data_IF_422448845660
#
_entry.id   IF_422448845660
#
_cell.length_a   1.000
_cell.length_b   1.000
_cell.length_c   1.000
_cell.angle_alpha   90.00
_cell.angle_beta   90.00
_cell.angle_gamma   90.00
#
_symmetry.space_group_name_H-M   'P 1'
#
loop_
_entity.id
_entity.type
_entity.pdbx_description
1 polymer ?
#
# COMPACT_ATOMS: atom_id res chain seq x y z
N UNK A 1 2.21 -5.96 -24.99
CA UNK A 1 2.41 -4.73 -24.88
C UNK A 1 2.17 -4.42 -23.71
N UNK A 2 3.13 -3.47 -23.26
CA UNK A 2 3.69 -3.00 -21.86
C UNK A 2 1.93 -2.63 -21.27
N UNK A 3 0.99 -2.43 -19.97
CA UNK A 3 -0.07 -1.92 -20.18
C UNK A 3 0.42 -0.30 -19.65
N UNK A 4 1.37 0.08 -19.45
CA UNK A 4 1.28 1.26 -19.28
C UNK A 4 2.92 2.34 -19.98
N UNK A 5 2.82 3.01 -20.95
CA UNK A 5 3.94 3.53 -20.63
C UNK A 5 3.66 5.09 -20.89
N UNK A 6 4.57 5.85 -20.20
CA UNK A 6 4.83 7.23 -20.00
C UNK A 6 4.28 7.87 -21.79
N UNK A 7 4.12 8.97 -21.52
CA UNK A 7 3.57 10.07 -22.64
C UNK A 7 4.52 11.24 -22.61
N UNK A 8 5.21 11.73 -23.49
CA UNK A 8 5.94 12.88 -23.74
C UNK A 8 5.01 13.49 -23.12
N UNK A 9 6.33 14.16 -22.29
CA UNK A 9 5.82 15.43 -21.06
C UNK A 9 5.20 14.87 -20.04
N UNK A 10 5.07 13.08 -19.48
CA UNK A 10 5.22 12.84 -18.36
C UNK A 10 5.76 13.30 -17.44
N UNK A 11 5.29 13.95 -16.17
CA UNK A 11 5.64 14.35 -15.07
C UNK A 11 6.53 13.68 -13.92
N UNK A 12 7.27 12.31 -14.64
CA UNK A 12 8.13 11.36 -13.91
C UNK A 12 9.13 11.04 -14.87
N UNK A 13 10.05 10.42 -15.10
CA UNK A 13 11.16 9.73 -15.50
C UNK A 13 11.74 8.20 -14.82
N UNK A 14 11.14 8.33 -13.67
CA UNK A 14 11.97 7.36 -12.77
C UNK A 14 10.69 6.63 -11.23
N UNK A 15 11.47 5.84 -10.99
CA UNK A 15 10.61 5.25 -9.91
C UNK A 15 9.20 4.96 -9.99
N UNK A 16 8.77 3.71 -11.27
CA UNK A 16 7.54 3.33 -11.54
C UNK A 16 7.34 2.59 -10.36
N UNK A 17 6.96 2.61 -9.51
CA UNK A 17 6.28 1.81 -8.22
C UNK A 17 5.53 1.35 -8.04
N UNK A 18 5.11 -0.18 -7.83
CA UNK A 18 4.13 -0.53 -6.51
C UNK A 18 2.95 -0.32 -7.57
N UNK A 19 2.71 -1.03 -8.28
CA UNK A 19 1.29 -0.22 -9.39
C UNK A 19 0.09 -1.54 -8.66
N UNK A 20 -1.08 -0.76 -8.42
CA UNK A 20 -2.36 -1.01 -8.20
C UNK A 20 -3.37 -1.20 -9.22
N UNK A 21 -4.38 -1.92 -9.76
CA UNK A 21 -5.28 -2.01 -10.55
C UNK A 21 -6.94 -2.53 -9.44
N UNK A 22 -7.73 -1.29 -9.77
CA UNK A 22 -8.98 -1.47 -9.52
C UNK A 22 -10.31 -1.20 -10.64
N UNK A 23 -10.78 -2.32 -10.57
CA UNK A 23 -12.26 -2.62 -11.25
C UNK A 23 -13.33 -1.64 -10.35
N UNK A 24 -14.04 -0.39 -11.20
CA UNK A 24 -14.74 0.46 -10.63
C UNK A 24 -15.51 1.11 -11.21
N UNK A 25 -16.46 1.44 -10.63
CA UNK A 25 -17.40 2.05 -12.02
C UNK A 25 -17.36 1.88 -13.50
N UNK A 26 -17.12 0.59 -13.71
CA UNK A 26 -16.86 0.04 -14.94
C UNK A 26 -15.57 0.53 -15.85
N UNK A 27 -14.61 0.87 -14.95
CA UNK A 27 -13.29 1.36 -15.76
C UNK A 27 -12.30 0.77 -14.76
N UNK A 28 -11.16 0.81 -15.51
CA UNK A 28 -10.03 -0.10 -14.51
C UNK A 28 -8.87 1.23 -14.17
N UNK A 29 -8.66 1.26 -12.38
CA UNK A 29 -8.04 2.41 -12.47
C UNK A 29 -6.57 1.86 -11.44
N UNK A 30 -5.02 2.42 -11.74
CA UNK A 30 -4.43 2.05 -11.58
C UNK A 30 -3.44 3.09 -11.06
N UNK A 31 -3.28 2.36 -9.41
CA UNK A 31 -2.58 3.71 -8.71
C UNK A 31 -1.11 3.21 -8.41
N UNK A 32 -0.19 4.23 -8.83
CA UNK A 32 1.29 3.98 -9.31
C UNK A 32 1.97 4.83 -8.49
N UNK A 33 2.87 4.88 -7.87
CA UNK A 33 4.13 5.56 -6.89
C UNK A 33 4.88 5.94 -8.20
N UNK A 34 5.73 7.43 -8.25
CA UNK A 34 6.12 8.33 -9.07
C UNK A 34 7.06 9.20 -8.14
N UNK A 35 8.46 9.05 -8.77
CA UNK A 35 9.17 10.35 -8.70
C UNK A 35 9.19 11.72 -9.62
N UNK A 36 8.67 12.99 -9.24
CA UNK A 36 8.24 13.93 -9.26
C UNK A 36 9.67 14.77 -9.93
N UNK A 37 9.54 15.31 -11.20
CA UNK A 37 10.72 15.84 -11.86
C UNK A 37 10.71 17.32 -11.27
N UNK A 38 9.59 18.22 -10.60
CA UNK A 38 9.97 19.76 -10.30
C UNK A 38 10.05 19.33 -8.86
N UNK A 39 9.88 18.69 -7.72
CA UNK A 39 10.22 18.54 -6.35
C UNK A 39 11.00 17.75 -6.23
N UNK A 40 11.26 16.50 -6.92
CA UNK A 40 12.19 15.55 -6.24
C UNK A 40 11.64 14.51 -5.19
N UNK A 41 10.51 14.86 -5.20
CA UNK A 41 9.41 13.98 -3.80
C UNK A 41 8.74 12.91 -4.81
N UNK A 42 8.43 11.52 -4.09
CA UNK A 42 7.89 10.45 -4.25
C UNK A 42 6.26 10.99 -3.90
N UNK A 43 5.53 10.66 -5.08
CA UNK A 43 3.79 10.38 -5.04
C UNK A 43 2.83 9.55 -5.90
N UNK A 44 2.04 9.37 -5.29
CA UNK A 44 1.06 7.99 -6.45
C UNK A 44 0.06 8.82 -7.12
N UNK A 45 0.35 8.47 -8.41
CA UNK A 45 -0.89 8.89 -8.96
C UNK A 45 -2.44 8.12 -9.54
N UNK A 46 -2.93 8.64 -10.32
CA UNK A 46 -4.31 7.44 -10.89
C UNK A 46 -3.98 7.57 -11.93
N UNK A 47 -4.43 6.47 -12.86
CA UNK A 47 -4.71 6.38 -14.16
C UNK A 47 -5.57 5.62 -14.38
N UNK A 48 -6.16 4.94 -15.90
CA UNK A 48 -6.84 4.64 -15.97
C UNK A 48 -7.53 3.97 -17.25
N UNK A 49 -7.90 3.04 -17.46
CA UNK A 49 -8.06 2.60 -18.75
C UNK A 49 -9.65 1.51 -18.65
N UNK A 50 -10.11 1.59 -19.90
CA UNK A 50 -11.42 0.85 -20.22
C UNK A 50 -10.95 -0.84 -20.23
N UNK A 51 -9.76 -1.08 -19.80
CA UNK A 51 -9.03 -2.63 -19.87
C UNK A 51 -8.66 -3.05 -18.85
N UNK A 52 -8.57 -4.09 -18.45
CA UNK A 52 -7.75 -4.35 -16.66
C UNK A 52 -5.78 -4.38 -18.08
N UNK A 53 -5.78 -4.56 -19.02
CA UNK A 53 -4.83 -4.81 -19.53
C UNK A 53 -4.51 -3.39 -20.51
N UNK A 54 -4.91 -2.45 -20.01
CA UNK A 54 -4.46 -1.29 -20.83
C UNK A 54 -4.96 -1.03 -21.64
N UNK A 55 -4.05 0.24 -22.62
CA UNK A 55 -3.42 1.48 -22.00
C UNK A 55 -3.86 1.70 -20.98
N UNK A 56 -3.84 1.90 -19.60
CA UNK A 56 -3.35 3.07 -18.72
C UNK A 56 -2.82 4.45 -19.30
N UNK A 57 -3.62 5.82 -19.07
CA UNK A 57 -3.23 6.95 -19.22
C UNK A 57 -3.54 7.34 -17.93
N UNK A 58 -2.76 8.87 -17.88
CA UNK A 58 -2.75 9.36 -16.77
C UNK A 58 -4.00 9.92 -16.72
N UNK A 59 -5.03 9.81 -15.06
CA UNK A 59 -6.08 9.58 -14.83
C UNK A 59 -6.20 11.72 -13.34
N UNK A 60 -5.31 11.53 -13.21
CA UNK A 60 -5.33 12.89 -12.38
C UNK A 60 -4.42 13.89 -13.14
N UNK A 61 -4.10 14.86 -12.32
CA UNK A 61 -3.33 15.87 -12.62
C UNK A 61 -1.80 15.81 -12.66
N UNK A 62 -1.34 14.16 -12.10
CA UNK A 62 -0.08 14.46 -11.55
C UNK A 62 -0.33 13.42 -10.13
N UNK A 63 0.44 13.18 -9.58
CA UNK A 63 0.36 12.88 -7.97
C UNK A 63 -0.80 13.08 -7.10
N UNK A 64 -1.81 12.74 -6.42
CA UNK A 64 -2.71 12.87 -5.73
C UNK A 64 -2.50 12.88 -3.82
N UNK A 65 -1.44 12.36 -3.92
CA UNK A 65 -0.82 12.67 -2.37
C UNK A 65 -0.24 13.94 -2.17
N UNK A 66 -0.34 14.49 -1.40
CA UNK A 66 0.38 16.32 -0.80
C UNK A 66 1.62 16.40 -1.35
N UNK A 67 1.53 17.42 -2.14
CA UNK A 67 2.98 17.74 -2.65
C UNK A 67 3.92 18.23 -2.14
N UNK A 68 4.15 18.15 -0.74
CA UNK A 68 5.50 18.70 0.05
C UNK A 68 5.74 16.99 0.75
N UNK A 69 5.16 16.08 0.03
CA UNK A 69 5.37 15.24 1.55
C UNK A 69 5.81 14.20 -0.19
N UNK A 70 7.36 13.41 0.65
CA UNK A 70 7.08 12.21 -0.81
C UNK A 70 6.63 11.04 0.18
N UNK A 71 5.66 10.85 -0.56
CA UNK A 71 4.21 9.20 -0.14
C UNK A 71 4.67 8.24 -1.22
N UNK A 72 4.72 7.28 -0.65
CA UNK A 72 4.22 6.08 -1.83
C UNK A 72 3.18 4.94 -1.59
N UNK A 73 2.82 4.09 -2.83
CA UNK A 73 1.54 3.30 -2.26
C UNK A 73 0.66 3.38 -1.65
N UNK A 74 0.34 4.42 -2.51
CA UNK A 74 -1.16 4.50 -2.70
C UNK A 74 -2.43 3.09 -3.01
N UNK A 75 -2.94 3.01 -1.96
CA UNK A 75 -3.89 1.57 -2.51
C UNK A 75 -5.48 2.47 -2.18
N UNK A 76 -6.42 1.69 -2.96
CA UNK A 76 -7.45 2.58 -3.11
C UNK A 76 -8.47 1.07 -2.17
N UNK A 77 -9.68 1.94 -1.20
CA UNK A 77 -10.62 1.57 -0.62
C UNK A 77 -11.76 2.62 -0.70
N UNK A 78 -12.97 1.69 -0.93
CA UNK A 78 -14.01 1.98 -1.47
C UNK A 78 -15.06 1.70 0.43
N UNK A 79 -15.55 2.64 1.24
CA UNK A 79 -16.00 2.52 2.62
C UNK A 79 -17.36 1.91 1.91
N UNK A 80 -18.11 1.88 3.42
CA UNK A 80 -19.48 1.23 3.17
C UNK A 80 -20.79 2.32 2.82
N UNK A 81 -20.06 3.44 2.76
CA UNK A 81 -20.97 4.68 2.15
C UNK A 81 -20.56 4.84 0.89
N UNK A 82 -19.68 4.04 0.33
CA UNK A 82 -19.34 4.45 -0.80
C UNK A 82 -18.41 4.90 -1.63
N UNK A 83 -18.29 5.67 -0.37
CA UNK A 83 -16.79 7.11 -0.40
C UNK A 83 -15.20 6.53 -0.75
N UNK A 84 -14.69 7.03 -1.82
CA UNK A 84 -13.00 6.47 -1.79
C UNK A 84 -12.52 7.18 -1.25
N UNK A 85 -11.43 6.29 -0.78
CA UNK A 85 -10.05 6.66 0.26
C UNK A 85 -9.16 5.96 -0.79
N UNK A 86 -7.87 7.36 -0.42
CA UNK A 86 -6.38 6.73 -0.10
C UNK A 86 -5.38 6.52 1.09
N UNK A 87 -5.18 5.18 0.99
CA UNK A 87 -3.92 5.06 2.32
C UNK A 87 -2.67 4.88 1.56
N UNK A 88 -1.91 5.53 2.05
CA UNK A 88 -0.95 5.82 1.44
C UNK A 88 0.32 5.77 2.60
N UNK A 89 1.42 5.45 2.10
CA UNK A 89 2.48 5.85 2.96
C UNK A 89 3.24 7.21 3.21
N UNK A 90 3.89 8.04 4.30
CA UNK A 90 4.38 8.98 3.94
C UNK A 90 6.09 8.89 4.30
N UNK A 91 6.70 8.95 3.46
CA UNK A 91 7.96 8.04 3.79
C UNK A 91 9.19 8.26 4.45
N UNK A 92 9.59 7.59 5.76
CA UNK A 92 10.35 7.09 6.07
C UNK A 92 11.72 8.25 6.05
N UNK A 93 12.30 8.32 4.99
CA UNK A 93 13.45 9.46 4.43
C UNK A 93 13.20 10.37 4.79
N UNK A 94 11.65 10.97 4.91
CA UNK A 94 11.63 12.54 4.91
C UNK A 94 11.35 12.72 6.41
N UNK A 95 10.53 11.10 6.91
CA UNK A 95 10.22 11.98 8.52
C UNK A 95 10.53 10.65 9.38
N UNK A 96 11.55 9.94 9.02
CA UNK A 96 12.40 9.25 10.31
C UNK A 96 11.48 8.06 10.39
N UNK A 97 10.18 7.90 11.55
CA UNK A 97 9.89 6.92 11.55
C UNK A 97 8.51 7.13 10.67
N UNK A 98 8.36 6.20 9.46
CA UNK A 98 7.33 6.27 8.15
C UNK A 98 5.50 6.15 8.92
N UNK A 99 5.01 7.08 8.15
CA UNK A 99 3.62 7.08 8.42
C UNK A 99 2.75 6.12 7.64
N UNK A 100 1.45 5.40 8.09
CA UNK A 100 0.59 5.36 7.37
C UNK A 100 -0.52 6.54 7.40
N UNK A 101 -0.80 6.42 6.43
CA UNK A 101 -1.83 7.93 6.52
C UNK A 101 -3.42 7.58 5.35
N UNK A 102 -4.35 8.14 5.71
CA UNK A 102 -5.52 7.72 4.85
C UNK A 102 -6.17 9.54 4.56
N UNK A 103 -6.36 9.49 3.19
CA UNK A 103 -7.42 10.91 2.85
C UNK A 103 -8.33 10.31 1.97
N UNK A 104 -9.84 11.18 1.82
CA UNK A 104 -10.98 10.89 1.32
C UNK A 104 -10.24 11.40 -0.29
N UNK A 105 -10.71 10.58 -1.69
CA UNK A 105 -10.84 11.22 -2.87
C UNK A 105 -12.13 11.40 -3.31
N UNK A 106 -11.65 12.01 -4.51
CA UNK A 106 -13.26 12.59 -4.86
C UNK A 106 -13.72 11.29 -5.89
N UNK A 107 -15.06 11.21 -5.90
CA UNK A 107 -16.18 10.42 -6.18
C UNK A 107 -15.14 9.59 -7.78
N UNK A 108 -14.67 10.90 -8.45
CA UNK A 108 -14.11 10.36 -10.27
C UNK A 108 -12.74 10.00 -9.75
N UNK A 109 -12.03 9.66 -8.35
CA UNK A 109 -10.53 9.24 -7.94
C UNK A 109 -9.54 9.91 -9.00
N UNK A 110 -9.81 11.57 -9.41
CA UNK A 110 -8.51 12.19 -9.68
C UNK A 110 -7.60 13.31 -8.88
N UNK A 111 -8.49 13.56 -7.84
CA UNK A 111 -7.90 14.39 -6.75
C UNK A 111 -8.29 13.81 -5.31
N UNK A 112 -7.54 14.46 -3.99
CA UNK A 112 -7.94 14.57 -2.76
C UNK A 112 -8.93 15.20 -2.50
N UNK A 113 -9.46 14.75 -1.87
CA UNK A 113 -11.00 15.12 -1.15
C UNK A 113 -11.19 15.42 0.19
N UNK A 114 -9.83 16.26 0.83
CA UNK A 114 -9.47 16.41 2.36
C UNK A 114 -8.23 16.75 2.37
N UNK A 115 -7.45 16.81 3.48
CA UNK A 115 -6.42 16.33 4.21
C UNK A 115 -6.12 15.45 4.62
N UNK A 116 -4.42 14.98 4.53
CA UNK A 116 -4.43 13.66 4.59
C UNK A 116 -4.63 13.15 6.43
N UNK A 117 -5.26 12.10 6.92
CA UNK A 117 -5.09 11.99 8.54
C UNK A 117 -3.43 10.23 8.65
N UNK A 118 -2.97 10.84 9.46
CA UNK A 118 -2.39 9.61 10.14
C UNK A 118 -2.73 8.54 10.85
N UNK A 119 -2.66 7.46 10.07
CA UNK A 119 -3.64 6.32 11.07
C UNK A 119 -2.56 5.77 11.77
N UNK A 120 -1.23 5.59 11.96
CA UNK A 120 -0.53 5.16 12.59
C UNK A 120 1.19 5.33 12.21
N UNK A 121 1.82 4.98 12.88
CA UNK A 121 3.84 5.07 12.59
C UNK A 121 3.74 4.05 12.73
N UNK A 122 5.15 3.44 11.95
CA UNK A 122 5.86 1.93 12.08
C UNK A 122 6.33 1.61 13.37
N UNK A 123 6.93 2.33 14.24
CA UNK A 123 7.09 2.01 15.54
C UNK A 123 6.08 1.71 16.46
N UNK A 124 4.94 2.21 15.75
CA UNK A 124 3.38 1.89 16.93
C UNK A 124 3.46 0.07 16.77
N UNK A 125 3.97 -0.48 15.71
CA UNK A 125 3.50 -1.92 15.80
C UNK A 125 4.72 -2.65 16.65
N UNK A 126 4.26 -3.51 17.48
CA UNK A 126 5.09 -4.44 18.67
C UNK A 126 6.42 -5.20 18.10
N UNK A 127 5.84 -5.47 16.91
CA UNK A 127 7.01 -6.50 15.33
C UNK A 127 8.25 -5.67 15.30
N UNK A 128 7.98 -4.36 14.97
CA UNK A 128 8.58 -3.77 13.83
C UNK A 128 10.09 -3.11 14.70
N UNK A 129 11.26 -2.95 14.15
CA UNK A 129 12.48 -2.73 15.03
C UNK A 129 13.16 -1.68 13.84
N UNK A 130 14.06 -0.70 14.03
CA UNK A 130 14.54 0.26 13.50
C UNK A 130 15.42 -0.67 12.04
N UNK A 131 14.92 0.34 11.16
CA UNK A 131 15.67 -0.12 9.76
C UNK A 131 16.73 0.91 9.96
N UNK A 132 18.38 0.46 9.92
CA UNK A 132 19.86 0.90 9.13
C UNK A 132 19.42 1.41 7.82
N UNK A 133 19.82 2.51 7.79
CA UNK A 133 19.89 3.17 6.19
C UNK A 133 20.91 3.76 5.77
N UNK A 134 21.86 3.69 4.81
CA UNK A 134 23.05 4.19 4.82
C UNK A 134 22.66 5.62 4.56
N UNK A 135 21.48 6.01 3.64
CA UNK A 135 21.18 7.18 3.50
C UNK A 135 21.14 8.21 4.64
N UNK A 136 20.44 7.58 5.74
CA UNK A 136 20.40 8.21 6.62
C UNK A 136 20.85 7.77 8.26
N UNK A 137 21.91 7.74 8.26
CA UNK A 137 22.53 6.78 9.48
C UNK A 137 22.80 7.57 10.60
N UNK A 138 22.65 8.63 10.79
CA UNK A 138 22.14 9.07 12.12
C UNK A 138 20.70 9.32 12.95
N UNK A 139 19.92 8.62 12.92
CA UNK A 139 18.60 8.77 12.48
C UNK A 139 18.05 7.19 12.62
N UNK A 140 17.29 6.77 14.05
CA UNK A 140 16.23 5.83 13.90
C UNK A 140 14.94 6.20 12.99
N UNK A 141 15.18 4.92 12.25
CA UNK A 141 14.27 5.37 11.05
C UNK A 141 13.37 3.64 11.06
N UNK A 142 11.93 3.87 10.80
CA UNK A 142 11.27 2.44 10.68
C UNK A 142 10.50 2.74 9.42
N UNK A 143 10.34 2.20 8.51
CA UNK A 143 9.64 1.83 7.36
C UNK A 143 8.27 1.68 7.20
N UNK A 144 7.53 2.49 6.74
CA UNK A 144 6.43 1.85 6.68
C UNK A 144 6.00 1.68 4.77
N UNK A 145 5.70 0.59 4.56
CA UNK A 145 5.06 -0.03 3.10
C UNK A 145 4.53 -0.78 2.67
N UNK A 146 3.71 -0.50 1.30
CA UNK A 146 2.48 -1.40 0.69
C UNK A 146 1.31 -1.41 1.83
N UNK A 147 0.41 -0.28 1.74
CA UNK A 147 -0.66 -0.71 3.00
C UNK A 147 -1.91 -1.01 2.41
N UNK A 148 -2.39 -2.33 2.47
CA UNK A 148 -3.54 -2.88 1.93
C UNK A 148 -4.89 -3.09 2.49
N UNK A 149 -5.82 -2.69 2.24
CA UNK A 149 -7.39 -2.51 3.10
C UNK A 149 -8.31 -3.52 2.54
N UNK A 150 -8.65 -4.65 3.39
CA UNK A 150 -9.38 -5.47 2.97
C UNK A 150 -10.30 -6.17 3.90
N UNK A 151 -11.44 -6.53 3.74
CA UNK A 151 -12.43 -7.10 4.53
C UNK A 151 -12.27 -8.62 5.09
N UNK A 152 -11.88 -8.89 6.62
CA UNK A 152 -11.93 -10.63 6.44
C UNK A 152 -13.14 -11.26 6.18
N UNK A 153 -13.52 -12.27 7.27
CA UNK A 153 -14.76 -13.49 6.70
C UNK A 153 -15.70 -12.73 8.20
N UNK A 154 -15.28 -11.95 8.97
CA UNK A 154 -16.45 -11.69 9.84
C UNK A 154 -17.08 -10.14 9.20
N UNK A 155 -16.06 -9.93 8.19
CA UNK A 155 -16.67 -8.48 7.63
C UNK A 155 -15.83 -7.33 8.53
N UNK A 156 -15.15 -7.97 9.82
CA UNK A 156 -13.95 -6.85 10.24
C UNK A 156 -12.75 -6.41 8.89
N UNK A 157 -12.04 -4.96 9.33
CA UNK A 157 -11.76 -4.35 8.21
C UNK A 157 -10.13 -4.33 8.64
N UNK A 158 -9.16 -4.67 7.96
CA UNK A 158 -8.40 -5.22 8.42
C UNK A 158 -7.25 -4.58 7.66
N UNK A 159 -5.92 -3.98 7.44
CA UNK A 159 -5.13 -3.44 7.01
C UNK A 159 -3.60 -4.47 6.84
N UNK A 160 -3.02 -4.78 5.87
CA UNK A 160 -1.80 -5.28 5.25
C UNK A 160 -0.88 -4.03 5.50
N UNK A 161 0.19 -4.35 5.96
CA UNK A 161 1.47 -3.38 5.67
C UNK A 161 2.52 -3.96 6.17
N UNK A 162 3.88 -3.30 5.28
CA UNK A 162 5.63 -3.89 5.66
C UNK A 162 6.03 -2.89 6.51
N UNK A 163 7.31 -3.56 7.18
CA UNK A 163 8.49 -2.95 7.75
C UNK A 163 9.14 -3.87 7.50
N UNK A 164 10.57 -3.91 8.64
CA UNK A 164 11.60 -4.41 8.72
C UNK A 164 11.52 -4.74 10.37
N UNK A 165 12.24 -6.04 10.53
CA UNK A 165 12.19 -7.26 11.67
C UNK A 165 14.14 -7.42 11.54
N UNK A 166 14.74 -6.87 12.47
CA UNK A 166 15.61 -6.68 12.40
C UNK A 166 16.70 -6.99 11.23
N UNK A 167 16.39 -6.25 10.05
CA UNK A 167 17.02 -6.09 9.18
C UNK A 167 16.67 -7.13 7.72
N UNK A 168 15.56 -7.91 8.29
CA UNK A 168 14.21 -8.17 7.26
C UNK A 168 13.03 -8.34 6.98
N UNK A 169 13.02 -7.58 6.00
CA UNK A 169 11.52 -7.41 5.57
C UNK A 169 10.73 -8.34 5.90
N UNK A 170 9.42 -7.33 6.44
CA UNK A 170 8.25 -8.89 6.81
C UNK A 170 7.00 -7.69 6.49
N UNK A 171 5.85 -8.54 6.45
CA UNK A 171 4.58 -8.00 6.36
C UNK A 171 3.70 -8.35 7.84
N UNK A 172 3.06 -7.11 8.13
CA UNK A 172 2.04 -6.94 9.38
C UNK A 172 0.79 -6.55 9.19
N UNK A 173 -0.10 -7.32 10.06
CA UNK A 173 -1.71 -6.76 9.91
C UNK A 173 -1.81 -6.18 10.97
N UNK A 174 -3.00 -5.18 10.61
CA UNK A 174 -3.88 -4.42 11.76
C UNK A 174 -5.32 -4.65 11.46
N UNK A 175 -6.01 -4.66 13.12
CA UNK A 175 -7.72 -4.58 12.42
C UNK A 175 -7.99 -3.09 12.95
N UNK A 176 -8.89 -2.65 12.41
CA UNK A 176 -9.96 -1.07 13.01
C UNK A 176 -10.64 -1.60 13.49
N UNK A 177 -10.60 -1.11 14.79
CA UNK A 177 -11.37 -1.63 16.13
C UNK A 177 -12.75 -0.53 15.71
N UNK A 178 -13.04 0.24 15.07
CA UNK A 178 -14.01 1.00 14.80
C UNK A 178 -14.93 0.19 13.37
N UNK A 179 -14.25 -0.33 12.42
CA UNK A 179 -14.57 -0.79 11.18
C UNK A 179 -14.11 0.39 10.07
N UNK A 180 -13.79 1.20 10.36
CA UNK A 180 -13.86 2.34 10.20
C UNK A 180 -12.41 2.50 9.29
N UNK A 181 -12.13 3.62 8.06
CA UNK A 181 -10.59 3.26 7.62
C UNK A 181 -9.83 4.40 8.48
N UNK A 182 -10.03 5.48 9.24
CA UNK A 182 -9.42 6.27 10.34
C UNK A 182 -9.23 5.41 11.81
N UNK A 183 -9.78 4.27 11.91
CA UNK A 183 -9.36 3.77 12.92
C UNK A 183 -10.03 3.64 14.11
N UNK A 184 -9.38 3.27 15.30
CA UNK A 184 -8.18 3.13 15.80
C UNK A 184 -7.64 1.77 15.37
N UNK A 185 -6.85 1.74 14.72
CA UNK A 185 -5.53 0.47 14.36
C UNK A 185 -5.05 -0.20 15.23
N UNK A 186 -5.00 -1.93 15.24
CA UNK A 186 -5.01 -2.67 16.82
C UNK A 186 -4.06 -3.00 15.96
N UNK A 187 -2.59 -3.17 15.99
CA UNK A 187 -1.55 -4.35 15.37
C UNK A 187 -1.68 -5.77 16.00
N UNK A 188 -1.35 -6.63 14.83
CA UNK A 188 -1.26 -7.95 15.65
C UNK A 188 0.20 -7.71 16.42
N UNK A 189 0.61 -9.04 17.23
CA UNK A 189 1.62 -8.43 17.88
C UNK A 189 2.54 -9.31 17.45
N UNK A 190 2.58 -10.01 16.42
CA UNK A 190 3.28 -10.79 15.54
C UNK A 190 2.59 -10.41 14.15
N UNK A 191 3.93 -10.30 13.10
CA UNK A 191 4.00 -9.93 11.86
C UNK A 191 2.92 -11.52 11.04
N UNK A 192 2.59 -10.98 9.90
CA UNK A 192 2.06 -12.58 9.32
C UNK A 192 2.84 -13.35 8.29
N UNK A 193 3.99 -12.24 8.43
CA UNK A 193 5.53 -13.37 6.94
C UNK A 193 6.29 -12.46 7.55
N UNK A 194 7.56 -13.77 7.84
CA UNK A 194 8.70 -13.29 8.42
C UNK A 194 10.47 -13.28 7.51
N UNK A 195 9.73 -14.20 6.21
CA UNK A 195 10.59 -14.95 5.54
C UNK A 195 11.32 -14.14 4.29
N UNK A 196 11.75 -13.09 4.66
CA UNK A 196 11.79 -11.66 3.66
C UNK A 196 11.10 -11.26 2.45
N UNK A 197 9.70 -10.65 2.98
CA UNK A 197 8.64 -10.49 1.83
C UNK A 197 7.90 -10.26 2.81
N UNK A 198 6.92 -9.36 1.74
CA UNK A 198 6.23 -8.20 2.03
C UNK A 198 5.46 -7.82 0.53
N UNK A 199 4.92 -6.18 1.07
CA UNK A 199 4.17 -5.70 -0.07
C UNK A 199 2.81 -6.40 -0.70
N UNK A 200 1.98 -6.95 0.54
CA UNK A 200 1.02 -8.22 0.62
C UNK A 200 -0.26 -7.23 -0.11
N UNK A 201 -1.07 -7.52 -1.19
CA UNK A 201 -2.34 -7.64 -1.25
C UNK A 201 -2.96 -8.99 -1.31
N UNK A 202 -4.55 -8.76 -0.59
CA UNK A 202 -5.16 -9.80 -0.39
C UNK A 202 -6.38 -9.97 -1.76
N UNK A 203 -6.99 -11.37 -2.20
CA UNK A 203 -7.56 -10.92 -3.21
C UNK A 203 -8.46 -12.83 -2.49
N UNK A 204 -9.70 -13.04 -3.60
CA UNK A 204 -10.52 -14.28 -3.48
C UNK A 204 -9.72 -15.17 -4.56
N UNK A 205 -9.78 -16.41 -4.99
CA UNK A 205 -9.81 -17.36 -5.18
C UNK A 205 -10.68 -17.42 -5.83
N UNK A 206 -10.65 -18.79 -7.08
CA UNK A 206 -11.92 -18.57 -8.02
C UNK A 206 -13.03 -19.47 -7.09
N UNK A 207 -12.54 -20.48 -5.69
CA UNK A 207 -13.58 -20.95 -4.91
C UNK A 207 -13.40 -20.37 -3.93
N UNK A 208 -13.38 -19.20 -3.64
CA UNK A 208 -13.67 -18.11 -2.57
C UNK A 208 -13.22 -18.05 -1.35
N UNK A 209 -11.69 -18.67 -1.00
CA UNK A 209 -10.83 -18.68 -0.11
C UNK A 209 -10.03 -17.32 -0.15
N UNK A 210 -9.54 -17.17 0.79
CA UNK A 210 -8.32 -15.94 0.36
C UNK A 210 -7.38 -16.08 0.68
N UNK A 211 -6.38 -15.14 -0.53
CA UNK A 211 -5.66 -15.30 -1.13
C UNK A 211 -4.71 -13.95 -0.90
N UNK A 212 -3.72 -14.60 -0.29
CA UNK A 212 -2.37 -13.03 0.17
C UNK A 212 -1.44 -13.52 -1.42
N UNK A 213 -1.05 -12.21 -2.06
CA UNK A 213 -0.22 -12.42 -2.74
C UNK A 213 0.84 -11.05 -2.27
N UNK A 214 2.22 -11.50 -2.30
CA UNK A 214 3.47 -11.08 -1.73
C UNK A 214 4.40 -11.51 -2.82
N UNK A 215 5.83 -10.50 -2.22
CA UNK A 215 7.49 -11.01 -3.29
C UNK A 215 7.84 -11.43 -2.22
N UNK A 216 9.06 -12.48 -2.67
CA UNK A 216 10.26 -12.71 -1.65
C UNK A 216 11.08 -13.80 -2.49
N UNK A 217 12.48 -13.30 -1.97
CA UNK A 217 13.00 -12.42 -0.88
C UNK A 217 12.67 -10.62 -1.29
N UNK A 218 13.25 -10.23 0.06
CA UNK A 218 13.26 -8.41 -0.53
C UNK A 218 14.88 -8.68 -1.18
N UNK A 219 15.28 -8.68 -2.28
CA UNK A 219 16.28 -9.03 -2.85
C UNK A 219 16.68 -8.74 -3.88
N UNK A 220 16.80 -7.60 -4.45
CA UNK A 220 16.75 -7.40 -6.01
C UNK A 220 18.04 -7.81 -6.58
N UNK A 221 17.47 -8.36 -7.90
CA UNK A 221 16.48 -9.04 -9.03
C UNK A 221 15.42 -10.14 -8.46
N UNK A 222 16.40 -10.87 -7.72
CA UNK A 222 15.39 -12.03 -7.15
C UNK A 222 14.20 -12.07 -6.30
N UNK A 223 13.53 -11.18 -6.68
CA UNK A 223 12.27 -10.74 -5.77
C UNK A 223 11.41 -11.86 -6.89
N UNK A 224 10.16 -12.78 -6.43
CA UNK A 224 9.27 -13.57 -7.10
C UNK A 224 8.17 -14.08 -6.09
N UNK A 225 6.97 -13.51 -7.00
CA UNK A 225 5.47 -13.62 -6.59
C UNK A 225 5.38 -14.66 -5.66
N UNK A 226 4.64 -15.01 -4.33
CA UNK A 226 4.22 -16.55 -4.30
C UNK A 226 2.93 -15.90 -3.32
N UNK A 227 1.86 -16.82 -3.50
CA UNK A 227 0.80 -16.99 -2.93
C UNK A 227 0.14 -18.03 -1.99
N UNK A 228 -0.11 -17.06 -1.06
CA UNK A 228 -0.70 -17.57 0.43
C UNK A 228 -1.69 -17.81 0.67
N UNK A 229 -2.67 -19.20 0.87
CA UNK A 229 -3.91 -19.37 1.56
C UNK A 229 -3.65 -18.40 3.17
N UNK A 230 -4.74 -17.15 3.39
CA UNK A 230 -5.11 -16.88 4.60
C UNK A 230 -6.10 -17.39 5.32
N UNK A 231 -6.76 -17.29 6.48
CA UNK A 231 -7.77 -16.93 7.20
C UNK A 231 -7.69 -16.23 8.13
N UNK A 232 -9.29 -15.67 8.56
CA UNK A 232 -9.81 -14.57 9.56
C UNK A 232 -9.78 -15.63 10.53
N UNK A 233 -9.05 -15.89 12.34
CA UNK A 233 -9.46 -16.43 13.01
C UNK A 233 -8.76 -16.08 14.77
N UNK A 234 -9.77 -15.46 15.41
CA UNK A 234 -9.70 -14.91 16.39
C UNK A 234 -9.45 -14.11 16.62
N UNK A 235 -10.07 -13.20 15.24
CA UNK A 235 -9.84 -11.50 14.96
C UNK A 235 -8.57 -11.12 14.53
N UNK A 236 -7.87 -12.26 14.34
CA UNK A 236 -6.71 -12.00 13.56
C UNK A 236 -6.85 -12.54 11.77
N UNK A 237 -5.52 -12.41 11.54
CA UNK A 237 -4.97 -12.77 10.00
C UNK A 237 -4.07 -13.90 10.38
N UNK A 238 -4.22 -15.15 9.75
CA UNK A 238 -3.25 -16.31 9.99
C UNK A 238 -3.11 -16.51 8.18
N UNK A 239 -1.82 -17.38 8.07
CA UNK A 239 -1.19 -17.85 7.00
C UNK A 239 -1.32 -19.25 7.14
N UNK A 240 -1.88 -19.92 6.62
CA UNK A 240 -2.32 -21.63 6.20
C UNK A 240 -1.22 -22.62 5.42
N UNK A 241 -0.86 -21.78 4.27
CA UNK A 241 0.43 -22.41 3.89
C UNK A 241 0.34 -22.17 2.24
N UNK A 242 1.16 -22.04 1.15
CA UNK A 242 1.16 -22.24 0.18
C UNK A 242 0.16 -22.52 -0.66
N UNK A 243 -0.14 -21.34 -1.81
CA UNK A 243 -1.52 -21.94 -2.80
C UNK A 243 -0.58 -22.58 -4.00
#
# INVERSE_FOLDING_TARGET
HPVFRPEAGFFSDTNFWAPEVYAHEGRCYMFATFRRKDNNLLGTAVLASASPLGPFVLHSSGPVTPKDWSSLDGTLHIDEAGDPWMVFCHEWQQIADGEVCAMRLTAGLQASAGEPATLFKASDAPWATPFHSPRCPDTVNYVTDGPYLFRGESGSLYMLWASFIEGRYALGAARSASGGVLGPWTHQPEPLYRSDGGHGMVFRTLDGRLALAIHTPNRTPDERPIFLEIEERGGRIQVLGTL
#
